data_IF_590359859238
#
_entry.id   IF_590359859238
#
_cell.length_a   1.000
_cell.length_b   1.000
_cell.length_c   1.000
_cell.angle_alpha   90.00
_cell.angle_beta   90.00
_cell.angle_gamma   90.00
#
_symmetry.space_group_name_H-M   'P 1'
#
loop_
_entity.id
_entity.type
_entity.pdbx_description
1 polymer ?
#
# COMPACT_ATOMS: atom_id res chain seq x y z
N UNK A 1 -10.72 -8.01 -1.28
CA UNK A 1 -10.37 -7.89 0.22
C UNK A 1 -11.56 -7.15 0.94
N UNK A 2 -11.80 -7.90 1.94
CA UNK A 2 -13.06 -7.69 2.80
C UNK A 2 -12.10 -6.99 4.10
N UNK A 3 -13.47 -5.88 4.72
CA UNK A 3 -12.47 -5.44 6.09
C UNK A 3 -11.84 -5.89 7.15
N UNK A 4 -11.92 -7.13 7.26
CA UNK A 4 -11.23 -8.05 8.19
C UNK A 4 -9.72 -8.13 7.69
N UNK A 5 -9.69 -8.22 6.32
CA UNK A 5 -7.94 -8.23 5.62
C UNK A 5 -7.26 -6.87 5.64
N UNK A 6 -8.50 -5.66 5.37
CA UNK A 6 -7.44 -4.82 6.08
C UNK A 6 -7.32 -4.01 7.19
N UNK A 7 -8.09 -4.47 8.32
CA UNK A 7 -8.18 -4.55 9.34
C UNK A 7 -6.59 -5.24 10.01
N UNK A 8 -6.53 -6.44 9.29
CA UNK A 8 -5.31 -7.67 9.98
C UNK A 8 -3.96 -6.98 8.93
N UNK A 9 -4.29 -6.15 7.89
CA UNK A 9 -3.13 -5.23 7.14
C UNK A 9 -2.71 -4.10 7.72
N UNK A 10 -3.71 -3.21 8.77
CA UNK A 10 -3.33 -1.95 9.86
C UNK A 10 -2.50 -2.63 10.53
N UNK A 11 -3.42 -3.76 11.25
CA UNK A 11 -2.93 -4.50 12.60
C UNK A 11 -1.31 -5.04 12.33
N UNK A 12 -0.68 -5.15 10.95
CA UNK A 12 0.15 -6.06 10.06
C UNK A 12 1.45 -4.68 10.54
N UNK A 13 0.82 -3.78 10.08
CA UNK A 13 1.83 -2.65 10.11
C UNK A 13 2.42 -2.68 8.85
N UNK A 14 3.42 -1.79 8.73
CA UNK A 14 4.54 -2.01 7.08
C UNK A 14 5.34 -3.01 6.95
N UNK A 15 4.89 -3.01 5.71
CA UNK A 15 5.99 -4.58 5.44
C UNK A 15 6.13 -4.61 4.38
N UNK A 16 7.70 -5.31 3.77
CA UNK A 16 8.06 -5.29 2.36
C UNK A 16 6.99 -5.35 1.51
N UNK A 17 5.40 -5.87 1.51
CA UNK A 17 4.84 -5.89 0.50
C UNK A 17 3.30 -5.27 0.98
N UNK A 18 3.43 -4.52 2.38
CA UNK A 18 2.72 -3.33 2.59
C UNK A 18 2.88 -1.90 2.74
N UNK A 19 2.53 -1.04 1.95
CA UNK A 19 2.80 0.43 2.39
C UNK A 19 1.92 1.25 2.51
N UNK A 20 1.55 2.19 3.45
CA UNK A 20 0.56 3.18 3.90
C UNK A 20 1.25 4.37 3.52
N UNK A 21 0.34 4.61 2.51
CA UNK A 21 0.60 6.05 1.96
C UNK A 21 -0.62 7.18 1.90
N UNK A 22 -0.41 8.48 2.21
CA UNK A 22 -0.90 9.07 2.71
C UNK A 22 -1.49 10.06 1.19
N UNK A 23 -2.64 9.95 1.00
CA UNK A 23 -3.09 10.44 -0.23
C UNK A 23 -4.69 11.41 0.11
N UNK A 24 -5.03 12.74 0.14
CA UNK A 24 -5.80 13.66 0.68
C UNK A 24 -7.04 14.38 0.00
N UNK A 25 -6.15 14.52 -1.51
CA UNK A 25 -6.83 14.87 -2.85
C UNK A 25 -6.28 13.64 -4.17
N UNK A 26 -5.00 13.66 -4.13
CA UNK A 26 -4.88 13.18 -5.46
C UNK A 26 -3.59 11.31 -5.36
N UNK A 27 -4.13 10.72 -5.89
CA UNK A 27 -2.86 9.84 -6.05
C UNK A 27 -1.78 10.34 -6.46
N UNK A 28 -0.55 10.56 -5.69
CA UNK A 28 0.85 11.45 -5.49
C UNK A 28 1.88 11.02 -6.50
N UNK A 29 2.61 11.10 -7.34
CA UNK A 29 3.57 10.81 -8.01
C UNK A 29 4.73 9.35 -7.10
N UNK A 30 4.62 9.69 -6.11
CA UNK A 30 5.19 8.69 -5.20
C UNK A 30 4.44 7.35 -4.41
N UNK A 31 3.13 7.06 -5.02
CA UNK A 31 2.44 6.16 -5.10
C UNK A 31 2.97 5.38 -6.32
N UNK A 32 2.99 6.03 -7.37
CA UNK A 32 3.39 4.93 -8.67
C UNK A 32 4.72 4.62 -8.43
N UNK A 33 5.71 5.34 -8.40
CA UNK A 33 6.96 5.07 -7.79
C UNK A 33 6.64 3.80 -6.92
N UNK A 34 6.13 3.72 -5.98
CA UNK A 34 5.98 2.33 -4.63
C UNK A 34 5.59 1.47 -5.93
N UNK A 35 4.70 1.56 -7.05
CA UNK A 35 3.90 0.22 -7.89
C UNK A 35 5.02 -0.25 -8.59
N UNK A 36 5.68 1.20 -8.98
CA UNK A 36 6.83 0.03 -9.67
C UNK A 36 8.19 -0.98 -9.42
N UNK A 37 8.02 -0.47 -8.50
CA UNK A 37 8.77 -0.99 -7.10
C UNK A 37 8.44 -2.55 -6.53
N UNK A 38 6.84 -2.36 -6.63
CA UNK A 38 6.07 -3.76 -6.28
C UNK A 38 6.42 -4.46 -7.32
N UNK A 39 6.27 -3.95 -8.37
CA UNK A 39 6.04 -4.81 -9.74
C UNK A 39 7.42 -5.20 -9.98
N UNK A 40 8.86 -4.65 -9.77
CA UNK A 40 9.41 -5.12 -9.99
C UNK A 40 10.57 -6.24 -8.88
N UNK A 41 9.36 -6.48 -7.88
CA UNK A 41 9.71 -7.11 -6.70
C UNK A 41 8.87 -8.94 -6.38
N UNK A 42 7.48 -8.64 -6.11
CA UNK A 42 6.92 -9.92 -5.83
C UNK A 42 5.27 -9.15 -5.83
N UNK A 43 5.09 -8.15 -6.15
CA UNK A 43 4.16 -7.20 -6.05
C UNK A 43 3.94 -6.87 -4.63
N UNK A 44 2.31 -5.94 -4.34
CA UNK A 44 2.30 -5.53 -2.67
C UNK A 44 0.88 -4.92 -2.79
N UNK A 45 0.50 -4.50 -1.64
CA UNK A 45 -0.64 -3.74 -1.17
C UNK A 45 -0.56 -2.30 -0.95
N UNK A 46 -0.40 -1.41 -1.66
CA UNK A 46 -0.68 0.06 -1.06
C UNK A 46 -1.92 0.65 -0.60
N UNK A 47 -2.39 0.87 0.63
CA UNK A 47 -2.92 1.51 1.43
C UNK A 47 -3.11 2.75 1.15
N UNK A 48 -4.51 3.34 0.40
CA UNK A 48 -4.54 5.11 0.55
C UNK A 48 -4.81 5.57 1.60
N UNK A 49 -4.86 6.64 2.60
CA UNK A 49 -5.70 7.04 2.94
C UNK A 49 -5.37 8.61 3.95
#
# INVERSE_FOLDING_TARGET
MTETELLTLIRGGENIRVEFKKSTKDVTKDVYDTVCSFSNREGGIIVLG
#
